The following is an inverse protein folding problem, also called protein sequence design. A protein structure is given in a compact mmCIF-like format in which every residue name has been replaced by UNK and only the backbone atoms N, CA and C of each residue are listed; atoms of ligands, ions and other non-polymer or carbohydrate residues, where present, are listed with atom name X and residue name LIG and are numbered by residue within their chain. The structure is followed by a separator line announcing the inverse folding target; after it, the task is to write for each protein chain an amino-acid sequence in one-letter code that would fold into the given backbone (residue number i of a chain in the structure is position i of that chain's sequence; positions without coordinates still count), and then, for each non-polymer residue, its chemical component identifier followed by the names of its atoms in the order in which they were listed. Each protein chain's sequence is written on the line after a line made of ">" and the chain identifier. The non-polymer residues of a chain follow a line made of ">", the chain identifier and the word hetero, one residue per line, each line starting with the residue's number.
data_IF_551820266862
#
_entry.id   IF_551820266862
#
_cell.length_a   1.000
_cell.length_b   1.000
_cell.length_c   1.000
_cell.angle_alpha   90.00
_cell.angle_beta   90.00
_cell.angle_gamma   90.00
#
_symmetry.space_group_name_H-M   'P 1'
#
loop_
_entity.id
_entity.type
_entity.pdbx_description
1 polymer ?
#
# COMPACT_ATOMS: atom_id res chain seq x y z
N UNK A 1 36.15 14.37 -37.72
CA UNK A 1 35.73 14.85 -38.64
C UNK A 1 33.87 14.74 -38.51
N UNK A 2 33.05 15.80 -38.85
CA UNK A 2 31.70 15.39 -38.86
C UNK A 2 30.93 14.75 -40.23
N UNK A 3 30.22 13.86 -39.74
CA UNK A 3 30.19 13.39 -41.08
C UNK A 3 28.74 12.72 -41.24
N UNK A 4 28.12 12.74 -42.67
CA UNK A 4 26.65 12.03 -42.90
C UNK A 4 26.99 11.13 -44.43
N UNK A 5 26.95 9.82 -42.99
CA UNK A 5 27.35 8.64 -44.44
C UNK A 5 26.25 7.98 -44.98
N UNK A 6 24.68 8.69 -45.19
CA UNK A 6 23.82 8.01 -45.67
C UNK A 6 22.25 8.69 -45.44
N UNK A 7 21.26 8.75 -46.49
CA UNK A 7 19.90 8.58 -45.93
C UNK A 7 19.30 10.74 -46.43
N UNK A 8 18.48 10.61 -46.24
CA UNK A 8 17.71 12.19 -47.07
C UNK A 8 17.61 13.33 -45.36
N UNK A 9 17.83 14.39 -46.40
CA UNK A 9 17.93 15.68 -44.92
C UNK A 9 18.51 15.53 -43.80
N UNK A 10 19.62 14.61 -43.73
CA UNK A 10 20.19 14.59 -42.23
C UNK A 10 20.85 15.69 -42.05
N UNK A 11 21.52 16.31 -41.05
CA UNK A 11 22.10 17.75 -40.57
C UNK A 11 23.39 16.23 -39.46
N UNK A 12 24.77 17.05 -39.73
CA UNK A 12 25.34 16.77 -38.39
C UNK A 12 26.45 18.11 -38.47
N UNK A 13 26.68 18.51 -37.52
CA UNK A 13 27.26 20.33 -37.23
C UNK A 13 27.94 20.45 -35.90
N UNK A 14 28.48 19.54 -35.38
CA UNK A 14 29.42 20.25 -34.25
C UNK A 14 31.01 18.81 -34.53
N UNK A 15 31.66 19.38 -33.98
CA UNK A 15 32.98 18.19 -33.81
C UNK A 15 32.57 16.86 -33.77
N UNK A 16 33.19 16.33 -34.43
CA UNK A 16 32.34 14.36 -34.51
C UNK A 16 31.51 14.07 -34.44
N UNK A 17 30.14 14.94 -34.54
CA UNK A 17 29.18 14.59 -34.67
C UNK A 17 28.95 13.68 -36.15
N UNK A 18 27.76 12.67 -35.96
CA UNK A 18 27.49 11.95 -37.14
C UNK A 18 26.28 11.45 -37.16
N UNK A 19 26.15 11.00 -38.10
CA UNK A 19 24.55 10.60 -39.16
C UNK A 19 24.82 9.70 -39.81
N UNK A 20 24.54 8.43 -39.51
CA UNK A 20 25.05 7.15 -40.43
C UNK A 20 23.90 6.65 -41.35
N UNK A 21 22.82 7.20 -41.39
CA UNK A 21 21.59 7.06 -42.49
C UNK A 21 19.95 7.75 -41.62
N UNK A 22 19.00 7.34 -42.52
CA UNK A 22 17.66 7.46 -42.23
C UNK A 22 17.08 9.16 -42.97
N UNK A 23 15.99 9.27 -42.42
CA UNK A 23 15.45 10.53 -43.28
C UNK A 23 15.11 11.94 -42.23
N UNK A 24 15.48 12.80 -42.11
CA UNK A 24 15.29 13.96 -41.00
C UNK A 24 16.00 13.78 -39.54
N UNK A 25 17.28 13.21 -39.68
CA UNK A 25 17.77 13.56 -38.75
C UNK A 25 18.93 14.28 -38.18
N UNK A 26 19.03 14.39 -36.98
CA UNK A 26 20.20 15.60 -36.48
C UNK A 26 20.87 15.32 -35.41
N UNK A 27 22.24 15.23 -35.49
CA UNK A 27 23.42 15.36 -34.71
C UNK A 27 24.37 16.73 -34.92
N UNK A 28 24.13 17.43 -33.75
CA UNK A 28 24.33 18.64 -33.41
C UNK A 28 25.15 19.03 -31.76
N UNK A 29 25.49 17.85 -31.40
CA UNK A 29 26.15 18.10 -30.11
C UNK A 29 27.65 17.43 -30.48
N UNK A 30 28.34 17.71 -29.43
CA UNK A 30 29.76 17.29 -29.75
C UNK A 30 30.01 15.77 -29.56
N UNK A 31 30.81 15.27 -30.53
CA UNK A 31 30.81 13.25 -30.10
C UNK A 31 29.21 12.99 -30.78
N UNK A 32 28.32 13.72 -30.76
CA UNK A 32 26.98 12.83 -30.93
C UNK A 32 26.13 12.25 -32.40
N UNK A 33 25.74 11.18 -32.10
CA UNK A 33 25.79 10.38 -33.02
C UNK A 33 23.81 9.55 -33.38
N UNK A 34 23.74 9.83 -34.71
CA UNK A 34 22.33 9.01 -34.99
C UNK A 34 22.86 7.93 -36.05
N UNK A 35 22.46 6.56 -35.36
CA UNK A 35 22.70 5.32 -35.99
C UNK A 35 21.70 4.97 -37.62
N UNK A 36 20.47 6.07 -37.93
CA UNK A 36 19.39 5.96 -38.79
C UNK A 36 17.96 6.38 -38.07
N UNK A 37 16.95 5.86 -38.92
CA UNK A 37 15.36 5.91 -38.26
C UNK A 37 15.19 7.47 -38.73
N UNK A 38 14.31 7.65 -38.63
CA UNK A 38 13.80 8.82 -38.82
C UNK A 38 11.91 8.69 -39.33
N UNK A 39 11.74 9.58 -39.97
CA UNK A 39 10.16 8.74 -41.12
C UNK A 39 10.25 10.23 -42.28
N UNK A 40 9.23 9.15 -42.57
CA UNK A 40 8.62 10.61 -43.86
C UNK A 40 8.78 12.17 -43.89
N UNK A 41 8.42 12.47 -42.51
CA UNK A 41 8.10 13.89 -42.28
C UNK A 41 9.21 14.06 -41.44
N UNK A 42 9.65 15.97 -41.21
CA UNK A 42 10.21 16.08 -40.42
C UNK A 42 10.20 16.27 -39.18
N UNK A 43 9.31 16.02 -38.45
CA UNK A 43 8.89 16.07 -36.71
C UNK A 43 9.34 14.25 -36.88
N UNK A 44 9.11 13.42 -37.74
CA UNK A 44 9.31 12.17 -37.14
C UNK A 44 11.34 11.83 -37.15
N UNK A 45 12.09 12.68 -37.42
CA UNK A 45 13.55 12.69 -37.60
C UNK A 45 13.65 13.15 -35.91
N UNK A 46 15.40 12.21 -35.42
CA UNK A 46 15.59 11.63 -34.58
C UNK A 46 16.71 13.06 -34.51
N UNK A 47 16.67 13.65 -33.00
CA UNK A 47 17.30 14.89 -32.53
C UNK A 47 18.59 14.79 -31.45
N UNK A 48 20.05 14.46 -31.43
CA UNK A 48 20.54 14.39 -31.39
C UNK A 48 21.43 15.46 -30.60
N UNK A 49 21.32 16.66 -29.63
CA UNK A 49 21.94 17.95 -29.75
C UNK A 49 22.74 17.99 -28.25
N UNK A 50 22.55 17.04 -27.36
CA UNK A 50 23.79 16.93 -26.06
C UNK A 50 24.87 16.60 -26.69
N UNK A 51 26.07 16.85 -26.20
CA UNK A 51 27.22 16.45 -26.17
C UNK A 51 27.45 14.76 -25.75
N UNK A 52 28.35 14.23 -27.07
CA UNK A 52 28.51 12.43 -26.82
C UNK A 52 27.09 11.85 -26.72
N UNK A 53 25.91 12.07 -26.93
CA UNK A 53 24.62 11.61 -26.94
C UNK A 53 24.54 10.52 -28.19
N UNK A 54 24.01 9.45 -28.35
CA UNK A 54 23.72 8.49 -29.32
C UNK A 54 22.29 8.28 -29.45
N UNK A 55 22.16 8.04 -30.79
CA UNK A 55 20.34 7.86 -31.04
C UNK A 55 20.47 6.56 -31.80
N UNK A 56 20.52 5.21 -31.79
CA UNK A 56 20.40 3.80 -32.06
C UNK A 56 19.65 3.92 -33.63
N UNK A 57 18.70 4.85 -33.31
CA UNK A 57 17.08 4.55 -34.64
C UNK A 57 16.05 4.97 -33.90
N UNK A 58 15.11 4.67 -34.51
CA UNK A 58 13.84 4.69 -34.00
C UNK A 58 12.76 6.30 -34.75
N UNK A 59 11.85 6.79 -34.59
CA UNK A 59 11.29 8.01 -34.98
C UNK A 59 10.52 9.11 -34.11
N UNK A 60 11.22 10.32 -34.16
CA UNK A 60 11.47 11.15 -33.34
C UNK A 60 11.38 11.64 -31.91
N UNK A 61 12.76 11.04 -31.77
CA UNK A 61 13.58 10.72 -31.11
C UNK A 61 14.25 12.12 -30.53
N UNK A 62 14.61 12.10 -28.78
CA UNK A 62 15.28 13.69 -28.60
C UNK A 62 16.14 13.42 -27.61
N UNK A 63 17.21 13.62 -27.89
CA UNK A 63 18.15 13.42 -26.51
C UNK A 63 19.07 15.38 -26.05
N UNK A 64 18.69 15.30 -24.91
CA UNK A 64 19.68 16.63 -24.29
C UNK A 64 19.07 17.72 -23.39
N UNK A 65 19.16 18.26 -23.07
CA UNK A 65 18.80 19.09 -21.50
C UNK A 65 18.04 20.86 -22.01
N UNK A 66 16.73 20.75 -22.35
CA UNK A 66 15.79 21.75 -22.53
C UNK A 66 16.22 23.52 -21.91
N UNK A 67 17.60 23.32 -21.00
CA UNK A 67 17.57 24.39 -20.31
C UNK A 67 19.25 25.48 -21.22
N UNK A 68 19.08 26.19 -22.18
CA UNK A 68 20.58 27.34 -22.18
C UNK A 68 20.71 27.18 -21.38
N UNK A 69 21.08 26.96 -20.25
CA UNK A 69 22.37 27.35 -18.99
C UNK A 69 23.23 26.50 -18.78
N UNK A 70 24.57 25.86 -19.34
CA UNK A 70 25.99 26.22 -18.90
C UNK A 70 26.12 24.76 -17.78
N UNK A 71 26.08 23.75 -18.18
CA UNK A 71 27.25 22.82 -17.86
C UNK A 71 27.99 22.12 -19.22
N UNK A 72 29.25 22.31 -18.90
CA UNK A 72 30.37 21.72 -20.27
C UNK A 72 30.93 20.59 -19.60
N UNK A 73 30.35 19.71 -18.97
CA UNK A 73 30.92 18.60 -18.49
C UNK A 73 29.90 17.34 -18.91
N UNK A 74 30.56 16.33 -20.14
CA UNK A 74 30.31 14.95 -20.57
C UNK A 74 28.92 14.74 -19.99
N UNK A 75 27.98 15.10 -20.95
CA UNK A 75 26.31 14.53 -21.20
C UNK A 75 26.71 12.93 -22.22
N UNK A 76 26.69 11.80 -21.51
CA UNK A 76 26.70 10.53 -22.23
C UNK A 76 24.99 9.98 -22.22
N UNK A 77 24.12 10.42 -23.14
CA UNK A 77 22.85 9.87 -23.54
C UNK A 77 23.11 9.23 -24.11
N UNK A 78 22.25 7.94 -23.62
CA UNK A 78 22.16 6.52 -24.89
C UNK A 78 20.27 6.08 -25.59
N UNK A 79 20.09 6.34 -26.81
CA UNK A 79 18.91 6.03 -26.82
C UNK A 79 18.68 5.30 -28.03
N UNK A 80 17.98 4.50 -27.96
CA UNK A 80 17.49 2.85 -28.62
C UNK A 80 16.27 2.33 -29.23
N UNK A 81 15.93 3.30 -30.51
CA UNK A 81 14.72 3.11 -31.24
C UNK A 81 13.42 3.32 -30.34
N UNK A 82 12.19 4.17 -30.96
CA UNK A 82 11.17 4.83 -30.83
C UNK A 82 10.71 6.13 -30.76
N UNK A 83 9.95 6.83 -30.08
CA UNK A 83 9.69 8.48 -29.83
C UNK A 83 9.78 9.09 -28.60
N UNK A 84 11.16 8.05 -28.11
CA UNK A 84 11.37 8.51 -26.48
C UNK A 84 12.32 10.22 -26.42
N UNK A 85 12.20 10.49 -25.34
CA UNK A 85 13.05 11.46 -24.33
C UNK A 85 14.00 11.39 -23.49
N UNK A 86 14.93 12.29 -23.32
CA UNK A 86 16.32 12.30 -22.94
C UNK A 86 16.54 13.64 -22.41
N UNK A 87 16.30 13.92 -21.33
CA UNK A 87 16.70 15.99 -20.75
C UNK A 87 17.53 15.88 -19.41
N UNK A 88 18.61 15.48 -19.35
CA UNK A 88 19.50 14.98 -18.11
C UNK A 88 20.84 14.77 -18.67
N UNK A 89 21.78 15.16 -17.81
CA UNK A 89 23.36 14.56 -18.28
C UNK A 89 22.87 12.32 -17.76
N UNK A 90 23.66 11.96 -18.49
CA UNK A 90 24.08 10.15 -18.05
C UNK A 90 22.48 9.50 -17.83
N UNK A 91 21.52 10.33 -18.96
CA UNK A 91 20.25 9.49 -19.10
C UNK A 91 20.69 8.44 -19.69
N UNK A 92 19.72 7.37 -19.89
CA UNK A 92 19.34 6.02 -20.56
C UNK A 92 17.85 6.03 -20.76
N UNK A 93 17.81 5.63 -22.29
CA UNK A 93 16.71 4.95 -22.47
C UNK A 93 17.08 4.05 -23.81
N UNK A 94 17.07 3.06 -23.47
CA UNK A 94 17.42 1.41 -23.94
C UNK A 94 16.64 1.25 -25.05
N UNK A 95 15.15 1.91 -25.03
CA UNK A 95 14.50 1.64 -26.37
C UNK A 95 13.06 1.43 -25.87
N UNK A 96 12.41 1.00 -26.93
CA UNK A 96 10.95 1.01 -27.06
C UNK A 96 10.30 2.38 -27.67
N UNK A 97 8.85 2.77 -27.01
CA UNK A 97 8.18 3.76 -27.98
C UNK A 97 7.80 4.51 -26.67
N UNK A 98 7.64 6.28 -26.79
CA UNK A 98 7.18 6.95 -25.86
C UNK A 98 7.73 7.24 -24.60
N UNK A 99 8.85 6.34 -24.38
CA UNK A 99 9.48 6.54 -23.05
C UNK A 99 10.04 7.52 -22.83
N UNK A 100 10.59 8.46 -21.14
CA UNK A 100 11.56 9.73 -20.89
C UNK A 100 12.00 9.30 -19.95
N UNK A 101 13.25 9.93 -19.75
CA UNK A 101 14.11 10.02 -18.77
C UNK A 101 14.69 11.33 -18.59
N UNK A 102 14.45 12.16 -17.73
CA UNK A 102 14.09 13.72 -17.43
C UNK A 102 15.69 14.04 -16.61
N UNK A 103 15.61 13.31 -15.16
CA UNK A 103 16.83 13.78 -14.44
C UNK A 103 18.19 13.12 -14.02
N UNK A 104 19.22 13.50 -13.89
CA UNK A 104 20.45 13.19 -14.18
C UNK A 104 20.55 11.79 -13.70
N UNK A 105 21.16 10.95 -14.82
CA UNK A 105 21.41 9.60 -14.11
C UNK A 105 19.76 8.67 -14.03
N UNK A 106 18.90 9.28 -14.71
CA UNK A 106 17.74 8.57 -15.10
C UNK A 106 17.53 7.60 -16.14
N UNK A 107 16.85 6.54 -15.65
CA UNK A 107 16.96 5.77 -16.91
C UNK A 107 15.98 4.89 -17.10
N UNK A 108 15.83 4.87 -18.31
CA UNK A 108 14.50 3.65 -18.85
C UNK A 108 15.42 2.39 -19.72
N UNK A 109 14.72 0.91 -19.35
CA UNK A 109 15.72 0.10 -19.91
C UNK A 109 14.43 -0.24 -21.51
N UNK A 110 13.33 0.16 -21.18
CA UNK A 110 12.66 -0.41 -22.00
C UNK A 110 11.10 -0.03 -22.30
N UNK A 111 10.06 -0.08 -23.46
CA UNK A 111 8.45 -0.48 -22.64
C UNK A 111 7.55 0.79 -23.97
N UNK A 112 6.67 0.78 -23.27
CA UNK A 112 6.05 1.72 -24.29
C UNK A 112 5.26 2.93 -23.04
N UNK A 113 5.46 4.83 -23.16
CA UNK A 113 5.28 5.14 -22.65
C UNK A 113 5.43 5.33 -20.34
N UNK A 114 6.26 5.11 -20.07
CA UNK A 114 7.44 5.01 -19.12
C UNK A 114 8.20 6.57 -18.91
N UNK A 115 7.82 6.93 -17.29
CA UNK A 115 8.76 7.98 -17.50
C UNK A 115 9.34 7.72 -16.08
N UNK A 116 10.72 8.24 -16.33
CA UNK A 116 11.73 8.31 -15.27
C UNK A 116 11.94 9.49 -15.04
N UNK A 117 11.80 10.32 -14.04
CA UNK A 117 11.84 12.09 -13.71
C UNK A 117 12.65 12.53 -12.81
N UNK A 118 12.81 11.96 -11.86
CA UNK A 118 13.34 11.55 -10.79
C UNK A 118 15.28 11.59 -10.38
N UNK A 119 16.45 12.48 -9.70
CA UNK A 119 17.74 12.20 -9.65
C UNK A 119 17.52 10.38 -9.57
N UNK A 120 18.44 9.61 -10.60
CA UNK A 120 19.10 8.76 -10.10
C UNK A 120 17.23 7.57 -10.35
N UNK A 121 16.66 7.97 -10.78
CA UNK A 121 14.93 7.05 -11.01
C UNK A 121 14.98 6.47 -12.13
N UNK A 122 14.60 4.79 -11.79
CA UNK A 122 14.97 3.89 -12.91
C UNK A 122 13.49 3.12 -12.88
N UNK A 123 13.22 3.12 -14.09
CA UNK A 123 12.29 2.12 -14.67
C UNK A 123 12.99 1.24 -16.24
N UNK A 124 12.89 -0.56 -15.71
CA UNK A 124 13.11 -1.49 -15.97
C UNK A 124 12.48 -2.13 -17.67
N UNK A 125 11.33 -0.62 -17.62
CA UNK A 125 10.15 -1.57 -18.59
C UNK A 125 8.66 -1.82 -18.15
N UNK A 126 8.08 -1.76 -19.42
CA UNK A 126 6.65 -2.19 -19.05
C UNK A 126 5.91 -1.34 -20.26
N UNK A 127 4.93 -0.54 -19.08
CA UNK A 127 3.59 0.18 -20.40
C UNK A 127 3.06 1.14 -19.01
N UNK A 128 3.43 2.17 -19.35
CA UNK A 128 2.66 3.56 -18.29
C UNK A 128 3.44 3.84 -17.19
N UNK A 129 4.24 2.97 -17.11
CA UNK A 129 5.22 3.51 -15.58
C UNK A 129 5.93 4.96 -15.20
N UNK A 130 5.71 5.10 -14.12
CA UNK A 130 6.43 6.71 -13.61
C UNK A 130 7.01 6.64 -12.67
N UNK A 131 8.28 7.01 -12.68
CA UNK A 131 9.18 6.69 -11.43
C UNK A 131 9.32 8.50 -11.45
N UNK A 132 8.50 9.05 -10.35
CA UNK A 132 9.35 10.65 -10.55
C UNK A 132 10.22 11.57 -9.53
N UNK A 133 10.52 11.15 -8.52
CA UNK A 133 11.23 11.88 -7.44
C UNK A 133 12.66 10.88 -7.69
N UNK A 134 13.43 11.75 -6.75
CA UNK A 134 14.78 10.72 -6.50
C UNK A 134 14.93 9.17 -6.15
N UNK A 135 15.92 8.79 -6.53
CA UNK A 135 15.89 7.30 -6.54
C UNK A 135 15.00 6.45 -6.20
N UNK A 136 13.38 6.83 -6.91
CA UNK A 136 12.14 6.16 -7.16
C UNK A 136 12.98 5.14 -8.35
N UNK A 137 11.99 3.93 -8.49
CA UNK A 137 11.96 2.59 -8.85
C UNK A 137 10.75 1.71 -9.61
N UNK A 138 10.64 1.52 -10.71
CA UNK A 138 9.34 0.74 -10.79
C UNK A 138 10.05 -0.44 -11.87
N UNK A 139 10.34 -1.62 -11.35
CA UNK A 139 11.22 -2.71 -12.04
C UNK A 139 10.43 -3.31 -13.29
N UNK A 140 8.95 -2.77 -13.66
CA UNK A 140 8.35 -3.11 -14.49
C UNK A 140 6.67 -2.88 -14.50
N UNK A 141 5.85 -3.95 -15.29
CA UNK A 141 4.17 -3.71 -15.19
C UNK A 141 3.95 -2.85 -16.09
N UNK A 142 2.77 -2.39 -15.23
CA UNK A 142 1.90 -1.95 -16.42
C UNK A 142 1.13 -0.66 -15.28
N UNK A 143 1.17 0.78 -15.37
CA UNK A 143 0.08 1.47 -15.04
C UNK A 143 0.96 1.58 -13.35
N UNK A 144 2.09 1.48 -13.32
CA UNK A 144 2.85 1.84 -11.98
C UNK A 144 3.26 2.86 -11.52
N UNK A 145 3.28 3.25 -10.38
CA UNK A 145 3.93 4.90 -9.85
C UNK A 145 4.90 4.79 -8.59
N UNK A 146 5.74 5.06 -8.77
CA UNK A 146 6.63 5.38 -7.48
C UNK A 146 7.22 6.84 -7.70
N UNK A 147 6.47 7.65 -6.76
CA UNK A 147 6.21 9.17 -6.59
C UNK A 147 7.54 10.16 -5.54
N UNK A 148 7.85 9.35 -5.10
CA UNK A 148 8.31 9.84 -3.67
C UNK A 148 9.79 9.21 -3.26
N UNK A 149 10.24 10.22 -2.92
CA UNK A 149 12.39 9.64 -2.76
C UNK A 149 12.29 8.18 -2.28
N UNK A 150 13.26 7.91 -2.71
CA UNK A 150 13.39 6.10 -2.02
C UNK A 150 12.01 5.00 -2.42
N UNK A 151 10.95 5.56 -2.78
CA UNK A 151 10.07 5.02 -3.34
C UNK A 151 9.94 3.58 -4.06
N UNK A 152 9.35 2.77 -4.19
CA UNK A 152 9.59 1.41 -4.82
C UNK A 152 8.66 0.55 -5.52
N UNK A 153 8.13 0.29 -6.95
CA UNK A 153 7.29 -0.67 -7.11
C UNK A 153 8.06 -1.65 -7.73
N UNK A 154 8.16 -3.02 -7.40
CA UNK A 154 8.81 -3.89 -8.25
C UNK A 154 7.98 -4.95 -9.18
N UNK A 155 6.81 -4.56 -9.47
CA UNK A 155 5.79 -4.75 -10.52
C UNK A 155 4.28 -4.63 -10.62
N UNK A 156 3.86 -5.10 -11.31
CA UNK A 156 2.43 -5.44 -11.27
C UNK A 156 1.23 -4.50 -12.30
N UNK A 157 0.35 -4.61 -11.36
CA UNK A 157 -0.96 -3.39 -12.39
C UNK A 157 -1.35 -2.25 -11.68
N UNK A 158 -1.49 -1.19 -12.07
CA UNK A 158 -1.71 0.21 -11.03
C UNK A 158 -1.65 0.43 -9.99
N UNK A 159 -0.05 -0.13 -9.09
CA UNK A 159 0.44 0.01 -7.89
C UNK A 159 0.92 1.72 -7.84
N UNK A 160 0.95 2.01 -6.53
CA UNK A 160 1.30 3.16 -6.49
C UNK A 160 2.00 3.36 -5.35
N UNK A 161 3.34 3.75 -5.14
CA UNK A 161 4.28 4.06 -3.93
C UNK A 161 4.75 5.67 -3.75
N UNK A 162 3.16 6.22 -2.96
CA UNK A 162 3.69 7.56 -3.07
C UNK A 162 4.09 8.24 -1.53
N UNK A 163 4.23 7.51 -0.68
CA UNK A 163 5.52 7.84 0.51
C UNK A 163 6.99 7.66 -0.02
N UNK A 164 7.45 8.49 1.27
CA UNK A 164 9.09 9.07 1.44
C UNK A 164 9.63 7.19 1.58
N UNK A 165 10.52 6.61 0.94
CA UNK A 165 10.66 5.12 1.53
C UNK A 165 9.62 4.13 1.41
N UNK A 166 8.55 4.62 0.89
CA UNK A 166 7.36 3.88 0.68
C UNK A 166 7.49 2.65 -0.48
N UNK A 167 7.16 1.61 -0.54
CA UNK A 167 7.36 -0.06 -1.14
C UNK A 167 6.33 -0.20 -1.34
N UNK A 168 6.23 -0.91 -2.80
CA UNK A 168 5.03 -2.11 -3.31
C UNK A 168 5.68 -3.34 -4.14
N UNK A 169 5.71 -4.26 -3.48
CA UNK A 169 6.22 -5.90 -4.34
C UNK A 169 5.70 -6.43 -5.66
N UNK A 170 4.35 -5.48 -5.99
CA UNK A 170 3.53 -5.82 -6.81
C UNK A 170 1.83 -6.19 -6.67
N UNK A 171 1.27 -6.78 -7.29
CA UNK A 171 -0.17 -7.38 -7.02
C UNK A 171 -0.73 -5.82 -8.02
N UNK A 172 -1.92 -5.55 -7.79
CA UNK A 172 -3.00 -4.71 -8.55
C UNK A 172 -3.66 -3.44 -7.63
N UNK A 173 -3.38 -2.66 -8.24
CA UNK A 173 -4.23 -1.48 -7.48
C UNK A 173 -4.00 -1.27 -6.04
N UNK A 174 -2.80 -1.84 -5.31
CA UNK A 174 -2.05 -0.99 -4.12
C UNK A 174 -1.23 -0.21 -4.06
N UNK A 175 -1.47 0.62 -2.67
CA UNK A 175 -1.59 2.15 -2.63
C UNK A 175 -0.36 2.33 -1.11
N UNK A 176 0.69 2.74 -1.22
CA UNK A 176 1.38 2.75 -0.35
C UNK A 176 1.77 4.24 0.22
N UNK A 177 1.11 5.01 1.01
CA UNK A 177 1.39 6.46 0.74
C UNK A 177 2.01 7.29 1.82
N UNK A 178 2.03 6.65 2.87
CA UNK A 178 2.49 6.87 4.34
C UNK A 178 4.11 6.86 4.33
N UNK A 179 5.08 7.80 5.08
CA UNK A 179 6.91 7.56 4.97
C UNK A 179 6.70 5.85 5.81
N UNK A 180 7.86 5.16 5.10
CA UNK A 180 8.27 3.85 5.42
C UNK A 180 6.72 3.09 5.31
N UNK A 181 6.00 3.38 4.37
CA UNK A 181 5.21 2.03 4.13
C UNK A 181 5.25 0.83 3.39
N UNK A 182 4.93 -0.19 3.17
CA UNK A 182 4.95 -0.90 2.58
C UNK A 182 3.92 -1.75 2.52
N UNK A 183 3.33 -2.31 0.83
CA UNK A 183 2.75 -3.52 0.76
C UNK A 183 2.99 -4.06 0.02
N UNK A 184 3.10 -5.40 0.54
CA UNK A 184 3.72 -6.50 -0.19
C UNK A 184 3.03 -7.50 -1.40
N UNK A 185 2.01 -7.04 -1.64
CA UNK A 185 1.04 -7.58 -2.79
C UNK A 185 -0.62 -7.72 -2.84
N UNK A 186 -0.87 -8.36 -3.01
CA UNK A 186 -2.46 -8.60 -3.54
C UNK A 186 -3.31 -7.89 -4.43
N UNK A 187 -4.40 -7.17 -4.12
CA UNK A 187 -5.25 -6.56 -4.99
C UNK A 187 -5.95 -5.37 -4.04
N UNK A 188 -5.62 -3.93 -4.62
CA UNK A 188 -6.42 -3.06 -3.58
C UNK A 188 -6.39 -3.04 -2.42
N UNK A 189 -4.83 -3.04 -1.72
CA UNK A 189 -4.54 -3.00 -0.94
C UNK A 189 -4.20 -1.29 -0.41
N UNK A 190 -4.17 -0.77 0.58
CA UNK A 190 -3.61 0.15 1.51
C UNK A 190 -2.83 0.48 2.51
N UNK A 191 -1.91 1.59 2.54
CA UNK A 191 -1.27 1.90 3.93
C UNK A 191 -1.06 2.70 3.45
N UNK A 192 -1.74 3.62 4.94
CA UNK A 192 -1.64 5.34 4.46
C UNK A 192 -0.59 5.91 5.56
N UNK A 193 -0.16 5.87 6.39
CA UNK A 193 0.36 6.57 7.18
C UNK A 193 1.96 6.17 7.63
N UNK A 194 2.12 7.10 8.65
CA UNK A 194 3.83 6.63 9.07
C UNK A 194 3.97 4.95 9.10
N UNK A 195 5.35 4.49 8.85
CA UNK A 195 5.27 2.93 8.92
C UNK A 195 4.08 2.00 8.83
N UNK A 196 3.34 2.04 8.04
CA UNK A 196 2.24 1.50 8.15
C UNK A 196 2.50 0.15 7.06
N UNK A 197 2.26 -1.26 7.10
CA UNK A 197 2.34 -2.88 6.75
C UNK A 197 1.15 -2.75 6.59
N UNK A 198 1.19 -3.77 4.69
CA UNK A 198 -0.19 -4.90 4.74
C UNK A 198 0.68 -5.65 3.79
N UNK A 199 0.99 -6.84 4.60
CA UNK A 199 1.37 -8.03 3.88
C UNK A 199 0.76 -8.66 2.50
N UNK A 200 -0.40 -8.42 2.20
CA UNK A 200 -1.33 -9.03 0.92
C UNK A 200 -2.95 -8.83 1.29
N UNK A 201 -3.20 -9.63 0.35
CA UNK A 201 -4.81 -9.80 0.39
C UNK A 201 -5.53 -9.03 -0.50
N UNK A 202 -6.78 -8.69 -0.14
CA UNK A 202 -7.83 -7.72 -0.78
C UNK A 202 -8.42 -6.66 -0.02
N UNK A 203 -8.75 -5.64 -0.77
CA UNK A 203 -9.06 -4.62 -0.10
C UNK A 203 -8.61 -4.50 1.59
N UNK A 204 -7.35 -4.75 1.79
CA UNK A 204 -7.28 -4.06 3.33
C UNK A 204 -6.75 -3.00 3.62
N UNK A 205 -6.51 -1.94 4.45
CA UNK A 205 -6.13 -0.63 4.74
C UNK A 205 -5.62 -0.59 6.05
N UNK A 206 -4.61 -0.31 5.92
CA UNK A 206 -3.96 0.33 7.12
C UNK A 206 -3.66 1.65 6.82
N UNK A 207 -4.41 2.19 8.62
CA UNK A 207 -4.69 3.59 8.41
C UNK A 207 -4.70 4.20 9.59
N UNK A 208 -3.92 3.65 10.71
CA UNK A 208 -2.99 4.53 11.85
C UNK A 208 -1.89 4.28 11.98
N UNK A 209 -0.68 4.82 12.79
CA UNK A 209 0.52 5.06 12.48
C UNK A 209 1.17 3.61 13.23
N UNK A 210 1.95 3.15 12.24
CA UNK A 210 2.37 1.86 12.57
C UNK A 210 1.52 0.70 13.02
N UNK A 211 0.43 1.38 11.94
CA UNK A 211 -0.53 -0.14 11.75
C UNK A 211 -0.36 -1.33 11.11
N UNK A 212 -1.09 -2.57 11.08
CA UNK A 212 -0.57 -3.55 10.74
C UNK A 212 -1.16 -4.81 10.45
N UNK A 213 -1.43 -5.06 8.69
CA UNK A 213 -2.53 -6.01 8.36
C UNK A 213 -2.05 -7.19 7.53
N UNK A 214 -1.89 -8.28 7.84
CA UNK A 214 -0.88 -9.54 7.72
C UNK A 214 -1.60 -9.98 6.37
N UNK A 215 -2.80 -9.83 6.30
CA UNK A 215 -3.58 -9.72 4.88
C UNK A 215 -5.04 -10.43 5.17
N UNK A 216 -5.73 -11.31 4.17
CA UNK A 216 -7.38 -11.16 4.52
C UNK A 216 -7.88 -10.80 3.18
N UNK A 217 -9.51 -10.24 3.46
CA UNK A 217 -10.34 -9.55 2.87
C UNK A 217 -10.83 -8.52 3.88
N UNK A 218 -10.71 -7.17 3.07
CA UNK A 218 -11.83 -5.91 3.60
C UNK A 218 -11.63 -5.84 4.87
N UNK A 219 -10.15 -5.98 5.55
CA UNK A 219 -10.06 -5.50 6.66
C UNK A 219 -9.34 -4.02 6.92
N UNK A 220 -9.40 -3.68 7.77
CA UNK A 220 -9.23 -1.48 8.27
C UNK A 220 -9.04 -1.71 9.89
N UNK A 221 -7.49 -0.98 9.84
CA UNK A 221 -7.02 -0.64 10.82
C UNK A 221 -6.92 0.15 10.87
N UNK A 222 -7.68 1.48 12.01
CA UNK A 222 -7.82 2.88 11.84
C UNK A 222 -6.93 3.33 13.04
N UNK A 223 -6.21 2.81 13.61
CA UNK A 223 -5.82 3.80 14.66
C UNK A 223 -4.29 3.29 15.44
N UNK A 224 -3.40 4.54 15.49
CA UNK A 224 -1.66 3.96 16.15
C UNK A 224 -1.51 2.72 16.45
N UNK A 225 -0.95 1.88 16.08
CA UNK A 225 -0.63 0.66 16.28
C UNK A 225 -1.78 -0.42 16.32
N UNK A 226 -2.56 -0.31 15.54
CA UNK A 226 -3.63 -1.04 15.57
C UNK A 226 -2.80 -2.66 14.15
N UNK A 227 -3.56 -3.64 14.83
CA UNK A 227 -3.16 -4.70 14.04
C UNK A 227 -4.46 -5.79 13.72
N UNK A 228 -4.24 -6.07 12.57
CA UNK A 228 -5.25 -7.35 12.01
C UNK A 228 -4.21 -8.58 11.47
N UNK A 229 -4.38 -9.47 11.98
CA UNK A 229 -3.80 -10.86 11.46
C UNK A 229 -3.92 -11.45 10.52
N UNK A 230 -5.46 -10.78 9.95
CA UNK A 230 -6.02 -11.26 8.84
C UNK A 230 -7.61 -11.91 9.14
N UNK A 231 -8.24 -12.51 7.93
CA UNK A 231 -9.60 -12.97 8.49
C UNK A 231 -10.34 -11.88 7.09
N UNK A 232 -11.90 -12.05 7.19
CA UNK A 232 -12.63 -11.04 6.51
C UNK A 232 -13.72 -9.67 7.48
N UNK A 233 -13.84 -8.81 6.18
CA UNK A 233 -14.39 -7.98 6.90
C UNK A 233 -14.19 -7.42 8.60
N UNK A 234 -12.85 -7.11 8.94
CA UNK A 234 -12.84 -6.88 9.99
C UNK A 234 -11.98 -5.70 10.49
N UNK A 235 -12.41 -4.59 11.61
CA UNK A 235 -11.86 -3.27 11.84
C UNK A 235 -11.71 -2.94 12.88
N UNK A 236 -10.30 -2.35 13.18
CA UNK A 236 -10.01 -1.98 14.72
C UNK A 236 -9.66 -0.31 14.38
N UNK A 237 -11.18 0.31 15.90
CA UNK A 237 -10.82 1.51 16.23
C UNK A 237 -10.23 1.86 17.42
N UNK A 238 -9.13 1.37 18.21
CA UNK A 238 -8.92 1.47 19.15
C UNK A 238 -7.16 1.38 18.92
N UNK A 239 -6.43 2.52 20.01
CA UNK A 239 -5.00 2.56 19.68
C UNK A 239 -4.24 1.14 20.52
N UNK A 240 -3.23 0.62 19.97
CA UNK A 240 -2.64 -0.30 20.30
C UNK A 240 -3.79 -1.97 20.62
N UNK A 241 -4.57 -2.17 19.48
CA UNK A 241 -5.86 -2.42 19.70
C UNK A 241 -5.63 -3.68 18.84
N UNK A 242 -6.27 -5.34 19.11
CA UNK A 242 -5.76 -6.11 18.08
C UNK A 242 -6.69 -7.31 17.65
N UNK A 243 -6.66 -7.10 16.63
CA UNK A 243 -7.82 -8.48 15.99
C UNK A 243 -6.90 -9.94 14.87
N UNK A 244 -6.99 -10.52 15.79
CA UNK A 244 -6.38 -11.86 14.86
C UNK A 244 -6.91 -12.50 13.80
N UNK A 245 -8.64 -12.17 13.83
CA UNK A 245 -8.97 -12.85 12.76
C UNK A 245 -10.47 -12.97 12.49
N UNK A 246 -10.90 -14.16 11.86
CA UNK A 246 -12.42 -14.00 12.14
C UNK A 246 -13.19 -13.45 11.14
N UNK A 247 -14.03 -13.09 10.81
CA UNK A 247 -15.28 -12.53 9.99
C UNK A 247 -16.18 -11.26 11.23
N UNK A 248 -16.22 -9.96 10.03
CA UNK A 248 -16.84 -8.72 10.38
C UNK A 248 -16.91 -8.42 12.35
N UNK A 249 -15.75 -9.10 12.96
CA UNK A 249 -15.06 -8.55 14.00
C UNK A 249 -14.77 -6.95 14.10
N UNK A 250 -15.08 -6.38 15.23
CA UNK A 250 -14.88 -4.73 15.39
C UNK A 250 -14.04 -4.83 16.74
N UNK A 251 -13.18 -4.71 17.17
CA UNK A 251 -12.32 -3.73 18.58
C UNK A 251 -11.80 -2.19 18.48
N UNK A 252 -12.88 -1.37 19.40
CA UNK A 252 -12.89 -0.07 19.30
C UNK A 252 -12.69 0.57 20.66
N UNK A 253 -12.50 -0.24 21.73
CA UNK A 253 -11.83 0.43 22.97
C UNK A 253 -10.24 0.75 22.89
N UNK A 254 -9.39 1.03 23.22
CA UNK A 254 -7.77 1.58 23.44
C UNK A 254 -7.39 -0.10 24.31
N UNK A 255 -6.23 -0.97 23.78
CA UNK A 255 -5.48 -1.70 24.10
C UNK A 255 -6.85 -3.47 24.33
N UNK A 256 -7.88 -2.82 23.15
CA UNK A 256 -9.38 -4.24 23.03
C UNK A 256 -8.36 -5.12 22.32
N UNK A 257 -8.69 -6.27 22.64
CA UNK A 257 -8.34 -7.40 22.05
C UNK A 257 -8.95 -8.51 21.39
N UNK A 258 -9.41 -8.48 20.12
CA UNK A 258 -10.22 -9.70 19.76
C UNK A 258 -9.50 -10.62 18.66
N UNK A 259 -9.43 -12.22 19.52
CA UNK A 259 -8.98 -12.79 19.02
C UNK A 259 -9.44 -14.00 17.59
N UNK A 260 -10.69 -13.54 18.08
CA UNK A 260 -11.95 -13.99 16.46
C UNK A 260 -13.02 -13.93 16.62
N UNK A 261 -13.55 -14.96 15.64
CA UNK A 261 -15.07 -15.31 15.75
C UNK A 261 -15.72 -14.44 14.48
N UNK A 262 -16.87 -14.49 14.29
CA UNK A 262 -18.10 -14.33 13.31
C UNK A 262 -18.91 -13.34 14.15
N UNK A 263 -18.62 -11.73 13.91
CA UNK A 263 -19.49 -10.62 14.68
C UNK A 263 -19.52 -10.65 15.64
N UNK A 264 -17.85 -10.38 16.34
CA UNK A 264 -17.91 -9.90 17.72
C UNK A 264 -17.80 -8.56 17.48
N UNK A 265 -18.17 -7.77 18.61
CA UNK A 265 -17.98 -6.52 18.62
C UNK A 265 -17.36 -5.87 20.30
N UNK A 266 -16.00 -5.87 20.39
CA UNK A 266 -15.47 -4.84 21.12
C UNK A 266 -16.01 -3.09 21.17
N UNK A 267 -16.75 -2.18 22.05
CA UNK A 267 -17.14 -1.32 21.41
C UNK A 267 -16.87 -0.17 22.62
N UNK A 268 -16.93 1.22 21.38
CA UNK A 268 -16.37 2.54 21.53
C UNK A 268 -18.55 3.30 22.02
N UNK A 269 -18.61 3.83 22.82
CA UNK A 269 -19.77 4.70 23.12
C UNK A 269 -19.22 6.39 23.09
N UNK A 270 -19.60 7.15 22.15
CA UNK A 270 -19.09 8.07 22.19
C UNK A 270 -19.03 9.32 23.04
N UNK A 271 -19.63 9.15 24.40
CA UNK A 271 -20.24 10.29 25.53
C UNK A 271 -18.99 10.07 26.36
N UNK A 272 -18.85 8.68 27.01
CA UNK A 272 -17.98 8.66 27.80
C UNK A 272 -16.66 7.02 27.63
N UNK A 273 -15.70 7.30 27.64
CA UNK A 273 -14.27 6.03 27.29
C UNK A 273 -15.43 5.01 28.01
N UNK A 274 -15.21 4.04 27.04
CA UNK A 274 -16.12 2.58 27.24
C UNK A 274 -15.67 1.57 26.19
N UNK A 275 -14.84 0.42 27.03
CA UNK A 275 -14.53 -0.75 25.97
C UNK A 275 -12.85 -1.02 26.34
N UNK A 276 -11.72 -0.26 26.57
CA UNK A 276 -10.62 -0.30 27.34
C UNK A 276 -10.18 -1.26 27.67
N UNK A 277 -9.19 -2.26 27.40
CA UNK A 277 -8.87 -3.44 27.49
C UNK A 277 -9.33 -4.72 27.46
N UNK A 278 -10.75 -4.22 26.65
CA UNK A 278 -11.93 -5.40 26.99
C UNK A 278 -11.13 -6.24 25.53
N UNK A 279 -11.91 -8.21 25.75
CA UNK A 279 -10.96 -8.57 25.17
C UNK A 279 -12.52 -10.03 24.89
N UNK A 280 -12.30 -10.45 23.74
CA UNK A 280 -13.25 -11.03 23.13
C UNK A 280 -12.12 -12.54 22.78
N UNK A 281 -12.15 -13.70 22.89
CA UNK A 281 -11.70 -14.63 22.82
C UNK A 281 -12.15 -15.07 21.26
N UNK A 282 -13.20 -15.48 21.20
CA UNK A 282 -14.08 -15.68 20.12
C UNK A 282 -15.86 -16.02 20.07
N UNK A 283 -16.12 -16.93 19.10
CA UNK A 283 -17.69 -17.08 19.21
C UNK A 283 -18.36 -16.23 18.39
N UNK A 284 -19.63 -15.98 18.38
CA UNK A 284 -20.44 -16.17 17.62
C UNK A 284 -21.29 -14.42 17.92
N UNK A 285 -21.30 -13.45 17.21
CA UNK A 285 -22.18 -12.37 18.17
C UNK A 285 -22.13 -11.64 19.43
N UNK A 286 -20.59 -12.38 19.78
CA UNK A 286 -20.10 -11.34 21.21
C UNK A 286 -20.07 -10.31 21.43
N UNK A 287 -20.33 -9.74 22.44
CA UNK A 287 -20.35 -8.60 23.15
C UNK A 287 -19.53 -8.20 24.27
N UNK A 288 -18.39 -7.53 24.40
CA UNK A 288 -17.61 -6.42 25.45
C UNK A 288 -17.92 -5.21 25.15
N UNK A 289 -18.21 -4.40 26.33
CA UNK A 289 -18.89 -2.92 26.49
C UNK A 289 -18.32 -2.10 27.12
N UNK A 290 -17.82 -2.70 27.91
CA UNK A 290 -17.65 -1.82 29.09
C UNK A 290 -15.48 -1.95 29.22
N UNK A 291 -15.12 -1.65 30.15
CA UNK A 291 -13.48 -1.39 30.22
C UNK A 291 -13.14 -2.81 31.56
N UNK A 292 -12.46 -3.33 30.75
CA UNK A 292 -11.80 -4.55 31.60
C UNK A 292 -13.10 -5.41 30.83
N UNK A 293 -13.70 -5.33 30.28
CA UNK A 293 -14.66 -6.55 30.19
C UNK A 293 -14.28 -7.60 29.36
N UNK A 294 -14.67 -8.82 29.52
CA UNK A 294 -14.44 -9.83 29.06
C UNK A 294 -15.27 -10.99 28.13
N UNK A 295 -15.13 -11.68 27.49
CA UNK A 295 -15.65 -12.56 26.63
C UNK A 295 -15.03 -14.12 26.02
N UNK A 296 -14.96 -14.80 27.07
CA UNK A 296 -13.72 -16.36 26.67
C UNK A 296 -15.03 -16.96 25.16
N UNK A 297 -15.76 -16.83 24.55
CA UNK A 297 -16.25 -17.36 23.92
C UNK A 297 -18.13 -17.21 23.84
N UNK A 298 -18.93 -17.92 23.44
CA UNK A 298 -20.30 -18.35 22.94
C UNK A 298 -21.10 -17.63 22.01
N UNK A 299 -22.14 -17.75 22.01
CA UNK A 299 -23.26 -17.19 21.27
C UNK A 299 -24.05 -15.77 21.84
N UNK A 300 -24.15 -15.02 21.01
CA UNK A 300 -24.65 -13.48 21.67
C UNK A 300 -24.86 -13.45 22.81
N UNK A 301 -23.55 -13.71 23.33
CA UNK A 301 -23.52 -13.25 24.99
C UNK A 301 -22.69 -11.69 25.03
N UNK A 302 -23.18 -11.12 26.28
CA UNK A 302 -23.06 -9.32 26.22
C UNK A 302 -22.43 -9.18 27.48
N UNK A 303 -20.75 -9.28 28.08
CA UNK A 303 -20.66 -8.66 28.91
C UNK A 303 -20.62 -6.87 29.00
N UNK A 304 -21.17 -6.43 29.55
CA UNK A 304 -21.53 -4.71 29.83
C UNK A 304 -20.98 -3.91 30.92
N UNK A 305 -20.95 -4.35 31.89
CA UNK A 305 -20.45 -3.62 33.26
C UNK A 305 -19.15 -3.34 33.21
N UNK A 306 -18.50 -2.69 33.71
CA UNK A 306 -16.85 -2.50 34.02
C UNK A 306 -16.24 -3.81 34.75
N UNK A 307 -15.11 -4.33 33.94
CA UNK A 307 -14.38 -5.52 34.82
C UNK A 307 -15.82 -6.53 35.07
N UNK A 308 -16.79 -6.42 33.99
CA UNK A 308 -18.00 -7.73 33.52
C UNK A 308 -17.25 -8.79 33.19
N UNK A 309 -17.22 -10.39 32.97
CA UNK A 309 -17.06 -11.37 32.33
C UNK A 309 -18.21 -12.06 31.91
N UNK A 310 -18.03 -12.89 31.03
CA UNK A 310 -18.57 -13.55 30.55
C UNK A 310 -17.81 -14.94 29.80
N UNK A 311 -17.59 -16.35 30.89
CA UNK A 311 -16.65 -17.23 30.18
C UNK A 311 -17.20 -18.04 28.80
N UNK A 312 -18.96 -17.80 28.76
CA UNK A 312 -19.53 -18.39 27.38
C UNK A 312 -20.86 -18.75 27.47
N UNK A 313 -21.42 -19.28 27.06
CA UNK A 313 -22.56 -19.57 26.65
C UNK A 313 -23.52 -18.88 25.42
N UNK A 314 -24.75 -19.03 25.45
CA UNK A 314 -26.00 -18.35 24.51
C UNK A 314 -27.08 -17.89 25.47
N UNK A 315 -26.94 -16.26 24.90
CA UNK A 315 -27.64 -15.15 25.37
C UNK A 315 -27.75 -14.45 26.66
N UNK A 316 -26.46 -15.02 27.37
CA UNK A 316 -26.37 -14.46 28.42
C UNK A 316 -25.76 -13.37 28.72
N UNK A 317 -26.14 -12.61 29.51
CA UNK A 317 -25.50 -10.93 29.73
C UNK A 317 -24.96 -10.68 31.29
N UNK A 318 -23.76 -9.96 31.24
CA UNK A 318 -23.08 -9.57 32.88
C UNK A 318 -23.25 -7.82 32.20
N UNK A 319 -24.34 -7.39 33.25
CA UNK A 319 -25.25 -5.99 32.92
C UNK A 319 -24.23 -5.28 33.87
N UNK A 320 -23.61 -5.44 35.53
CA UNK A 320 -23.38 -4.31 36.33
C UNK A 320 -21.25 -4.56 36.44
N UNK A 321 -21.01 -4.09 37.10
CA UNK A 321 -19.73 -3.51 36.98
C UNK A 321 -19.01 -4.81 38.24
N UNK A 322 -18.26 -5.57 37.67
CA UNK A 322 -17.72 -6.81 38.48
C UNK A 322 -19.13 -7.98 38.56
N UNK A 323 -19.54 -8.24 37.89
CA UNK A 323 -20.73 -8.85 37.40
C UNK A 323 -20.09 -9.74 36.52
N UNK A 324 -20.21 -11.46 36.45
CA UNK A 324 -19.95 -12.59 36.18
C UNK A 324 -21.13 -13.87 35.85
N UNK A 325 -20.57 -14.10 34.59
CA UNK A 325 -21.38 -15.50 34.18
C UNK A 325 -20.42 -16.19 33.82
N UNK A 326 -20.92 -17.48 34.37
CA UNK A 326 -19.37 -18.88 33.52
C UNK A 326 -19.79 -19.52 32.75
N UNK A 327 -21.53 -19.29 32.48
CA UNK A 327 -21.77 -20.00 31.22
C UNK A 327 -23.10 -20.29 30.94
N UNK A 328 -24.04 -21.33 29.93
CA UNK A 328 -25.59 -21.64 30.19
C UNK A 328 -26.21 -20.71 29.29
N UNK A 329 -28.11 -20.55 29.51
CA UNK A 329 -28.64 -20.12 28.42
C UNK A 329 -29.31 -19.04 28.98
N UNK A 330 -29.19 -17.82 28.68
CA UNK A 330 -30.32 -16.89 28.89
C UNK A 330 -29.98 -16.59 30.47
N UNK A 331 -28.85 -16.13 30.88
CA UNK A 331 -28.40 -16.16 32.27
C UNK A 331 -27.84 -14.47 32.38
N UNK A 332 -28.40 -13.93 33.62
CA UNK A 332 -28.66 -12.51 33.43
C UNK A 332 -28.03 -12.18 35.24
N UNK A 333 -26.73 -11.43 35.27
CA UNK A 333 -26.02 -10.74 36.46
C UNK A 333 -26.52 -9.42 36.02
N UNK A 334 -27.09 -9.25 37.01
CA UNK A 334 -27.59 -7.44 37.13
C UNK A 334 -27.05 -6.47 38.14
N UNK A 335 -27.09 -7.01 39.37
CA UNK A 335 -26.40 -6.73 40.42
C UNK A 335 -24.48 -6.19 40.57
N UNK A 336 -24.21 -5.37 41.22
CA UNK A 336 -22.86 -5.04 41.11
C UNK A 336 -22.03 -6.27 42.00
N UNK A 337 -20.75 -6.50 41.60
CA UNK A 337 -20.27 -7.85 42.11
C UNK A 337 -21.34 -9.38 42.08
N UNK A 338 -22.48 -9.20 41.94
CA UNK A 338 -23.02 -10.53 40.99
C UNK A 338 -22.33 -11.53 40.64
N UNK A 339 -22.89 -12.47 40.74
CA UNK A 339 -22.39 -13.84 39.49
C UNK A 339 -23.18 -14.79 39.71
N UNK A 340 -23.59 -15.42 38.73
CA UNK A 340 -24.27 -16.69 37.52
C UNK A 340 -23.03 -17.62 37.13
N UNK A 341 -23.55 -18.98 38.31
CA UNK A 341 -22.29 -19.94 37.54
C UNK A 341 -22.43 -20.83 36.55
N UNK A 342 -24.07 -20.65 36.04
CA UNK A 342 -24.48 -21.27 34.54
C UNK A 342 -25.89 -21.83 35.07
N UNK A 343 -26.31 -22.89 34.48
CA UNK A 343 -27.76 -23.10 34.14
C UNK A 343 -28.99 -22.25 33.04
N UNK A 344 -30.08 -22.38 33.19
CA UNK A 344 -30.97 -21.87 32.25
C UNK A 344 -31.59 -20.68 32.96
N UNK A 345 -32.02 -19.23 32.26
CA UNK A 345 -32.63 -18.75 32.50
C UNK A 345 -32.65 -17.84 34.24
N UNK A 346 -31.01 -18.26 34.63
CA UNK A 346 -30.63 -17.19 35.98
C UNK A 346 -30.64 -16.70 36.10
N UNK A 347 -31.22 -15.28 37.00
CA UNK A 347 -30.81 -14.28 37.61
C UNK A 347 -30.76 -13.96 38.91
N UNK A 348 -29.58 -12.89 38.72
CA UNK A 348 -29.47 -12.24 40.48
C UNK A 348 -29.38 -10.76 39.64
N UNK A 349 -29.67 -10.11 41.02
CA UNK A 349 -29.70 -8.17 40.95
C UNK A 349 -29.60 -7.60 42.26
N UNK A 350 -28.92 -8.55 43.09
CA UNK A 350 -28.68 -7.92 44.31
C UNK A 350 -26.61 -7.98 44.28
N UNK A 351 -26.46 -6.79 45.05
CA UNK A 351 -25.04 -6.33 45.57
C UNK A 351 -24.33 -7.58 46.37
N UNK A 352 -23.40 -8.33 45.52
CA UNK A 352 -23.04 -9.56 46.33
C UNK A 352 -23.66 -10.52 46.12
N UNK A 353 -24.62 -10.66 44.65
CA UNK A 353 -25.95 -11.55 45.03
C UNK A 353 -24.63 -12.72 44.12
N UNK A 354 -25.33 -13.96 44.53
CA UNK A 354 -24.72 -15.47 43.75
C UNK A 354 -25.99 -16.38 43.06
N UNK A 355 -25.78 -17.00 41.88
CA UNK A 355 -26.94 -18.20 41.58
C UNK A 355 -26.69 -19.09 40.99
N UNK A 356 -26.14 -20.16 41.56
CA UNK A 356 -25.37 -21.76 41.38
C UNK A 356 -26.59 -21.97 39.77
N UNK A 357 -25.84 -22.70 39.15
CA UNK A 357 -26.60 -23.34 38.01
C UNK A 357 -26.79 -24.83 38.32
N UNK A 358 -28.09 -24.82 38.37
CA UNK A 358 -29.07 -26.11 38.43
C UNK A 358 -28.45 -27.91 37.86
N UNK A 359 -28.21 -28.61 38.67
CA UNK A 359 -27.98 -29.82 38.12
C UNK A 359 -28.74 -30.72 37.30
N UNK A 360 -30.18 -30.35 37.23
CA UNK A 360 -31.12 -31.42 36.90
C UNK A 360 -31.91 -30.83 35.76
N UNK A 361 -31.24 -31.82 34.74
CA UNK A 361 -31.87 -31.77 33.45
C UNK A 361 -33.08 -32.87 33.83
N UNK A 362 -34.45 -31.91 33.42
CA UNK A 362 -35.36 -33.10 33.43
C UNK A 362 -35.44 -33.18 32.26
N UNK A 363 -35.69 -34.70 31.60
CA UNK A 363 -36.39 -35.04 30.37
C UNK A 363 -37.51 -34.69 29.94
#
# INVERSE_FOLDING_TARGET
>A
DTSINGGYYNIASNDYASVNGGQYNQASGIASSVSGGGGPNPQDGNIAFANYSSILGGLNNLTGEGSLAYDAAVSRNVYSGGTDHTMGQMTTVSGGMRNTAREHYASVSGGLDNIASGYYASINGGKGNTASDNWSSVSGGAGNSAVNWYSSVSGGFYNTADGHYASVSGGAGNDSNGMGTSVSGGSFNTAKYYCDSVSGGIYNQASGELSSISGGGNNVAHQDYSTVSGGDHNEVYGHWSSLTGGTGNTASGDYASVTGGLSAFSFYYTDLHHGDYSAISGGYGNSAEADYASVSGGRTVRSIGEASSISGGLQSRAYSNYSSVSGGYINRASGEYSSVSGGKEREVSGIYDWRGGGVVQGY
#
